data_IF_580335170966
#
_entry.id   IF_580335170966
#
_cell.length_a   1.000
_cell.length_b   1.000
_cell.length_c   1.000
_cell.angle_alpha   90.00
_cell.angle_beta   90.00
_cell.angle_gamma   90.00
#
_symmetry.space_group_name_H-M   'P 1'
#
loop_
_entity.id
_entity.type
_entity.pdbx_description
1 polymer ?
#
# COMPACT_ATOMS: atom_id res chain seq x y z
N UNK A 1 -30.18 -3.75 8.91
CA UNK A 1 -30.90 -3.35 10.17
C UNK A 1 -29.57 -2.84 10.83
N UNK A 2 -29.07 -1.70 11.45
CA UNK A 2 -28.05 -0.82 12.28
C UNK A 2 -28.13 -1.50 13.95
N UNK A 3 -29.37 -2.51 14.29
CA UNK A 3 -29.22 -2.29 15.53
C UNK A 3 -28.20 -3.03 16.42
N UNK A 4 -27.01 -3.85 15.77
CA UNK A 4 -26.57 -4.27 16.21
C UNK A 4 -25.43 -3.59 16.77
N UNK A 5 -25.09 -2.44 16.04
CA UNK A 5 -24.13 -1.49 15.82
C UNK A 5 -24.79 -0.49 16.87
N UNK A 6 -25.85 0.24 16.98
CA UNK A 6 -26.45 1.13 17.85
C UNK A 6 -26.01 0.17 19.59
N UNK A 7 -26.38 -1.10 19.74
CA UNK A 7 -26.31 -1.55 20.84
C UNK A 7 -24.61 -1.69 21.22
N UNK A 8 -24.20 -1.75 20.40
CA UNK A 8 -22.72 -1.80 20.78
C UNK A 8 -21.88 -0.81 21.23
N UNK A 9 -22.27 0.57 20.37
CA UNK A 9 -22.25 2.13 20.88
C UNK A 9 -23.05 2.38 21.99
N UNK A 10 -24.18 1.93 22.43
CA UNK A 10 -24.39 2.24 23.85
C UNK A 10 -24.15 1.63 24.64
N UNK A 11 -22.87 0.58 24.27
CA UNK A 11 -22.60 -0.47 25.72
C UNK A 11 -20.73 0.09 25.71
N UNK A 12 -20.47 1.10 24.90
CA UNK A 12 -19.25 1.35 24.88
C UNK A 12 -18.10 0.31 24.11
N UNK A 13 -18.60 -0.11 23.39
CA UNK A 13 -17.93 -1.76 22.46
C UNK A 13 -17.41 -1.10 20.93
N UNK A 14 -16.37 -1.21 20.48
CA UNK A 14 -16.42 -0.84 18.82
C UNK A 14 -17.42 -1.60 18.15
N UNK A 15 -18.33 -0.97 17.31
CA UNK A 15 -19.03 -2.11 16.28
C UNK A 15 -19.05 -2.86 15.37
N UNK A 16 -17.16 -2.87 15.17
CA UNK A 16 -16.37 -3.59 14.22
C UNK A 16 -17.11 -5.20 13.77
N UNK A 17 -17.17 -5.17 12.28
CA UNK A 17 -17.93 -6.72 12.42
C UNK A 17 -16.39 -7.76 11.96
N UNK A 18 -15.35 -6.72 11.96
CA UNK A 18 -14.12 -7.33 11.28
C UNK A 18 -13.06 -6.62 11.79
N UNK A 19 -12.02 -7.21 12.45
CA UNK A 19 -10.62 -6.38 12.58
C UNK A 19 -9.24 -7.16 12.64
N UNK A 20 -8.63 -5.97 11.49
CA UNK A 20 -7.24 -7.36 10.97
C UNK A 20 -6.29 -5.97 12.43
N UNK A 21 -5.60 -6.73 12.46
CA UNK A 21 -3.67 -6.43 12.88
C UNK A 21 -2.80 -7.00 11.72
N UNK A 22 -2.26 -5.80 11.35
CA UNK A 22 -1.17 -6.25 10.25
C UNK A 22 0.32 -6.15 11.28
N UNK A 23 1.18 -6.39 10.54
CA UNK A 23 2.51 -6.45 10.72
C UNK A 23 2.97 -4.93 9.75
N UNK A 24 4.08 -4.49 10.41
CA UNK A 24 4.68 -3.45 9.55
C UNK A 24 4.86 -4.07 8.24
N UNK A 25 5.44 -4.91 7.28
CA UNK A 25 5.46 -5.05 5.71
C UNK A 25 4.08 -5.00 5.75
N UNK A 26 3.01 -5.44 5.92
CA UNK A 26 1.96 -5.98 5.65
C UNK A 26 1.15 -4.00 5.09
N UNK A 27 1.29 -3.12 6.39
CA UNK A 27 1.01 -2.16 6.73
C UNK A 27 1.70 -1.29 5.34
N UNK A 28 3.17 -1.61 4.92
CA UNK A 28 3.74 -1.06 3.96
C UNK A 28 3.70 -1.67 2.89
N UNK A 29 2.85 -2.44 2.30
CA UNK A 29 2.13 -3.10 0.98
C UNK A 29 1.04 -1.85 0.92
N UNK A 30 -0.02 -1.48 2.18
CA UNK A 30 -1.00 -1.39 1.78
C UNK A 30 -0.93 0.28 1.46
N UNK A 31 -0.08 0.78 2.39
CA UNK A 31 0.24 1.98 1.59
C UNK A 31 1.05 2.44 0.59
N UNK A 32 1.82 1.29 -0.12
CA UNK A 32 1.99 1.06 -1.30
C UNK A 32 1.13 1.41 -2.86
N UNK A 33 -0.16 0.47 -2.39
CA UNK A 33 -1.09 0.09 -2.97
C UNK A 33 -1.93 1.75 -2.81
N UNK A 34 -1.97 2.29 -1.66
CA UNK A 34 -2.66 3.55 -1.78
C UNK A 34 -1.98 4.94 -2.44
N UNK A 35 -0.56 4.76 -2.52
CA UNK A 35 0.27 5.62 -2.96
C UNK A 35 0.68 5.84 -4.16
N UNK A 36 0.45 4.69 -5.23
CA UNK A 36 0.51 4.30 -6.63
C UNK A 36 -0.52 4.76 -7.24
N UNK A 37 -1.73 5.41 -6.37
CA UNK A 37 -2.88 5.58 -7.14
C UNK A 37 -3.16 7.53 -6.91
N UNK A 38 -1.86 8.44 -6.76
CA UNK A 38 -1.58 9.23 -6.45
C UNK A 38 -0.38 9.72 -7.56
N UNK A 39 -0.49 11.01 -8.18
CA UNK A 39 0.44 11.14 -8.99
C UNK A 39 1.91 11.16 -8.43
N UNK A 40 2.43 11.89 -7.23
CA UNK A 40 3.68 11.77 -6.42
C UNK A 40 3.99 9.66 -6.34
N UNK A 41 3.02 8.87 -6.17
CA UNK A 41 3.13 7.46 -6.44
C UNK A 41 4.29 7.72 -4.71
N UNK A 42 4.91 6.53 -4.48
CA UNK A 42 5.94 5.99 -3.77
C UNK A 42 6.78 6.80 -2.63
N UNK A 43 7.00 7.43 -2.05
CA UNK A 43 8.61 7.67 -1.20
C UNK A 43 9.10 6.74 -0.63
N UNK A 44 10.19 6.41 -0.43
CA UNK A 44 11.11 5.32 0.00
C UNK A 44 11.19 5.68 1.52
N UNK A 45 11.20 7.24 1.77
CA UNK A 45 11.83 7.81 3.13
C UNK A 45 10.17 7.19 3.67
N UNK A 46 9.34 7.87 3.19
CA UNK A 46 8.23 7.36 4.21
C UNK A 46 7.94 5.73 4.54
N UNK A 47 7.69 5.11 3.81
CA UNK A 47 8.13 3.41 4.45
C UNK A 47 9.15 3.42 5.26
N UNK A 48 10.31 3.79 4.96
CA UNK A 48 11.22 3.82 6.19
C UNK A 48 10.90 4.24 7.50
N UNK A 49 10.49 5.43 6.93
CA UNK A 49 10.07 6.29 8.70
C UNK A 49 8.84 5.64 9.36
N UNK A 50 7.74 5.36 8.59
CA UNK A 50 6.58 4.88 9.20
C UNK A 50 6.85 3.45 9.63
N UNK A 51 7.58 2.77 8.92
CA UNK A 51 7.52 0.81 8.83
C UNK A 51 8.78 0.51 9.09
N UNK A 52 10.09 1.16 9.40
CA UNK A 52 11.23 0.91 9.28
C UNK A 52 11.56 -0.37 8.40
N UNK A 53 11.02 0.01 6.76
CA UNK A 53 11.10 -0.83 5.57
C UNK A 53 11.77 0.07 4.75
N UNK A 54 13.26 -0.74 4.19
CA UNK A 54 13.97 -0.09 3.05
C UNK A 54 13.43 -1.24 1.72
N UNK A 55 12.74 -0.15 1.32
CA UNK A 55 11.53 -1.02 -0.25
C UNK A 55 12.38 -1.00 -0.83
N UNK A 56 13.28 -0.25 -1.38
CA UNK A 56 14.28 -0.33 -1.91
C UNK A 56 15.12 -1.49 -2.28
N UNK A 57 15.16 -2.11 -0.95
CA UNK A 57 15.88 -3.22 -0.81
C UNK A 57 14.95 -4.82 -0.59
N UNK A 58 13.71 -4.23 0.17
CA UNK A 58 13.15 -6.09 -0.20
C UNK A 58 11.96 -5.84 -1.33
N UNK A 59 11.61 -4.93 -1.82
CA UNK A 59 10.95 -5.43 -3.27
C UNK A 59 11.88 -4.77 -4.38
N UNK A 60 13.14 -5.25 -4.32
CA UNK A 60 13.77 -5.08 -5.53
C UNK A 60 13.79 -6.03 -6.81
N UNK A 61 13.35 -7.26 -6.17
CA UNK A 61 13.16 -7.84 -7.83
C UNK A 61 11.83 -7.32 -7.94
N UNK A 62 10.45 -6.53 -7.28
CA UNK A 62 9.33 -6.23 -7.74
C UNK A 62 9.81 -5.40 -8.48
N UNK A 63 10.09 -4.55 -8.20
CA UNK A 63 10.93 -2.74 -8.17
C UNK A 63 11.49 -3.23 -10.06
N UNK A 64 12.48 -3.94 -10.08
CA UNK A 64 13.20 -3.81 -11.54
C UNK A 64 12.41 -4.38 -12.56
N UNK A 65 11.46 -5.60 -12.10
CA UNK A 65 10.71 -6.83 -13.05
C UNK A 65 9.49 -5.09 -13.76
N UNK A 66 9.20 -4.57 -12.72
CA UNK A 66 7.75 -3.84 -13.02
C UNK A 66 8.58 -2.42 -14.32
N UNK A 67 9.61 -1.82 -13.39
CA UNK A 67 10.82 -1.09 -14.41
C UNK A 67 10.89 -1.09 -16.00
N UNK A 68 11.41 -2.58 -15.51
CA UNK A 68 11.54 -2.99 -16.90
C UNK A 68 10.90 -3.65 -17.95
N UNK A 69 8.97 -3.67 -17.11
CA UNK A 69 8.07 -3.80 -18.46
C UNK A 69 7.27 -2.17 -18.46
N UNK A 70 7.91 -1.48 -18.16
CA UNK A 70 7.66 -0.04 -18.46
C UNK A 70 6.31 0.38 -17.68
N UNK A 71 5.77 -0.82 -16.13
CA UNK A 71 4.87 -0.06 -15.39
C UNK A 71 4.75 0.84 -14.57
N UNK A 72 6.36 1.03 -14.22
CA UNK A 72 6.64 2.31 -12.99
C UNK A 72 7.95 2.87 -13.85
N UNK A 73 8.27 3.96 -13.61
CA UNK A 73 9.56 4.65 -13.29
C UNK A 73 10.16 5.40 -11.58
N UNK A 74 10.93 4.67 -11.06
CA UNK A 74 12.34 4.64 -10.16
C UNK A 74 13.28 5.65 -10.15
N UNK A 75 13.29 6.21 -9.39
CA UNK A 75 14.80 7.52 -9.16
C UNK A 75 15.03 6.80 -7.41
N UNK A 76 15.90 7.84 -6.93
CA UNK A 76 16.17 7.57 -5.85
C UNK A 76 15.47 8.34 -4.49
N UNK A 77 14.09 8.66 -4.87
CA UNK A 77 13.24 9.16 -4.15
C UNK A 77 12.51 8.16 -3.85
N UNK A 78 11.97 7.35 -4.95
CA UNK A 78 10.63 6.59 -4.52
C UNK A 78 10.50 5.91 -6.36
N UNK A 79 9.33 5.49 -6.40
CA UNK A 79 8.42 5.59 -7.53
C UNK A 79 7.13 5.50 -7.54
N UNK A 80 6.94 5.75 -9.10
CA UNK A 80 5.42 5.81 -9.30
C UNK A 80 4.86 5.22 -10.57
N UNK A 81 3.70 5.01 -10.66
CA UNK A 81 3.32 4.39 -12.08
C UNK A 81 3.46 5.47 -13.71
N UNK A 82 4.00 4.82 -14.56
CA UNK A 82 4.09 5.38 -16.12
C UNK A 82 2.74 5.56 -15.93
N UNK A 83 2.68 6.43 -17.33
CA UNK A 83 0.87 7.24 -17.34
C UNK A 83 0.08 6.06 -18.24
N UNK A 84 0.62 5.10 -19.04
CA UNK A 84 0.60 4.16 -19.73
C UNK A 84 -0.17 3.11 -18.84
N UNK A 85 0.73 2.82 -17.33
CA UNK A 85 0.40 1.50 -16.40
C UNK A 85 -1.03 2.07 -15.50
N UNK A 86 -1.33 3.27 -15.56
CA UNK A 86 -2.53 3.66 -14.66
C UNK A 86 -3.62 2.95 -14.80
N UNK A 87 -4.14 2.13 -15.95
CA UNK A 87 -4.90 1.09 -15.99
C UNK A 87 -5.01 -0.28 -15.44
N UNK A 88 -3.13 -0.51 -14.66
CA UNK A 88 -3.11 -1.30 -14.35
C UNK A 88 -2.76 -1.08 -12.59
N UNK A 89 -2.92 -0.12 -12.07
CA UNK A 89 -2.85 0.00 -10.68
C UNK A 89 -3.05 -0.52 -9.46
N UNK A 90 -4.42 -1.50 -10.12
CA UNK A 90 -4.56 -2.97 -9.40
C UNK A 90 -3.86 -3.77 -9.11
N UNK A 91 -3.23 -3.96 -10.35
CA UNK A 91 -2.42 -5.65 -10.98
C UNK A 91 -1.30 -5.36 -10.33
N UNK A 92 -0.49 -3.52 -10.73
CA UNK A 92 0.25 -3.67 -9.69
C UNK A 92 1.12 -3.28 -8.57
N UNK A 93 -0.21 -2.86 -7.77
CA UNK A 93 -0.09 -2.36 -6.08
C UNK A 93 -0.11 -4.05 -5.72
N UNK A 94 -0.78 -4.99 -6.57
CA UNK A 94 -1.52 -6.16 -5.90
C UNK A 94 0.45 -7.11 -5.54
N UNK A 95 1.24 -6.78 -6.85
CA UNK A 95 2.89 -6.87 -6.17
C UNK A 95 2.85 -7.02 -4.85
N UNK A 96 2.37 -6.20 -4.21
CA UNK A 96 3.31 -5.93 -2.55
C UNK A 96 2.66 -5.65 -1.39
N UNK A 97 1.14 -6.11 -1.70
CA UNK A 97 0.43 -6.68 -0.50
C UNK A 97 0.39 -8.26 -0.84
N UNK A 98 0.76 -8.65 0.63
CA UNK A 98 1.28 -10.35 0.74
C UNK A 98 0.91 -10.22 2.64
#
# INVERSE_FOLDING_TARGET
HLGEWESAIDDGRLPAIDIETLLPPQRAGELIMLQLRLPDGVRFAELQQRFAIDANRIYRTELDRLQSMGMIEIDSLGFRLTEEALIYADAVAGEFVT
#
